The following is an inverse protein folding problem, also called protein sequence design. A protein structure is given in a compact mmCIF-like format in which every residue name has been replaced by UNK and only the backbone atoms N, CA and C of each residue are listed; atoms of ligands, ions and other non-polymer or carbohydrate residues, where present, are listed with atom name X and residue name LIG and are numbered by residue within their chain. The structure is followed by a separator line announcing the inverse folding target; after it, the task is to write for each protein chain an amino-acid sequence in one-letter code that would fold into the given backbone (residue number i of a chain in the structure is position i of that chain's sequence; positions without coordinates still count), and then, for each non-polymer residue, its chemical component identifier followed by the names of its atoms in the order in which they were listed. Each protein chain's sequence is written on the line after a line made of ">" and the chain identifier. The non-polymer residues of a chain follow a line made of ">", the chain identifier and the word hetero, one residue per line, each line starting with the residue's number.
data_IF_171703621653
#
_entry.id   IF_171703621653
#
_cell.length_a   1.000
_cell.length_b   1.000
_cell.length_c   1.000
_cell.angle_alpha   90.00
_cell.angle_beta   90.00
_cell.angle_gamma   90.00
#
_symmetry.space_group_name_H-M   'P 1'
#
loop_
_entity.id
_entity.type
_entity.pdbx_description
1 polymer ?
#
# COMPACT_ATOMS: atom_id res chain seq x y z
N UNK A 1 4.62 -5.54 4.43
CA UNK A 1 3.57 -5.69 3.20
C UNK A 1 4.00 -6.98 2.51
N UNK A 2 3.51 -7.51 1.82
CA UNK A 2 3.78 -8.63 1.06
C UNK A 2 4.40 -7.70 -0.43
N UNK A 3 5.65 -8.04 -0.48
CA UNK A 3 6.03 -7.54 -2.15
C UNK A 3 5.23 -8.02 -3.24
N UNK A 4 5.26 -9.33 -3.39
CA UNK A 4 5.00 -9.82 -4.28
C UNK A 4 3.51 -10.32 -4.22
N UNK A 5 2.33 -10.19 -4.46
CA UNK A 5 0.57 -10.48 -4.26
C UNK A 5 0.53 -11.77 -4.16
N UNK A 6 -0.10 -12.83 -3.13
CA UNK A 6 -0.40 -13.60 -3.12
C UNK A 6 -1.86 -14.30 -3.22
N UNK A 7 -1.76 -15.75 -3.86
CA UNK A 7 -3.18 -15.81 -3.55
C UNK A 7 -3.67 -16.27 -2.12
N UNK A 8 -5.50 -15.43 -2.09
CA UNK A 8 -5.99 -16.63 -0.92
C UNK A 8 -7.21 -16.59 -1.15
N UNK A 9 -7.49 -18.27 -0.49
CA UNK A 9 -6.72 -18.61 1.00
C UNK A 9 -5.60 -18.94 1.08
N UNK A 10 -4.48 -18.78 1.91
CA UNK A 10 -2.93 -18.88 1.83
C UNK A 10 -2.60 -20.47 1.56
N UNK A 11 -1.99 -20.76 0.62
CA UNK A 11 -1.34 -22.26 0.26
C UNK A 11 -2.22 -23.04 -0.22
N UNK A 12 -2.98 -22.27 -1.13
CA UNK A 12 -3.63 -22.52 -2.06
C UNK A 12 -3.26 -21.80 -3.74
N UNK A 13 -2.84 -22.49 -4.73
CA UNK A 13 -2.70 -22.56 -6.17
C UNK A 13 -3.81 -21.72 -6.63
N UNK A 14 -3.43 -20.71 -7.46
CA UNK A 14 -3.93 -20.03 -8.78
C UNK A 14 -3.67 -19.65 -10.02
N UNK A 15 -4.07 -19.64 -10.96
CA UNK A 15 -2.89 -19.40 -12.52
C UNK A 15 -3.44 -18.09 -12.27
N UNK A 16 -1.92 -17.52 -12.70
CA UNK A 16 -2.03 -16.28 -12.96
C UNK A 16 -2.96 -15.84 -13.87
N UNK A 17 -4.02 -16.47 -14.50
CA UNK A 17 -4.72 -15.73 -15.84
C UNK A 17 -6.19 -15.49 -14.14
N UNK A 18 -6.23 -15.77 -13.12
CA UNK A 18 -6.75 -15.44 -12.23
C UNK A 18 -6.38 -14.35 -11.37
N UNK A 19 -5.13 -13.73 -11.51
CA UNK A 19 -4.31 -12.97 -10.99
C UNK A 19 -5.02 -11.69 -9.89
N UNK A 20 -5.61 -10.92 -10.94
CA UNK A 20 -6.48 -9.93 -10.41
C UNK A 20 -7.82 -10.11 -9.45
N UNK A 21 -7.86 -11.32 -9.78
CA UNK A 21 -9.41 -12.13 -8.79
C UNK A 21 -8.75 -12.88 -7.08
N UNK A 22 -8.05 -13.25 -7.42
CA UNK A 22 -7.48 -14.29 -6.26
C UNK A 22 -6.29 -13.86 -5.82
N UNK A 23 -5.46 -13.25 -6.31
CA UNK A 23 -4.54 -12.68 -5.47
C UNK A 23 -4.59 -11.12 -4.78
N UNK A 24 -3.87 -10.63 -3.69
CA UNK A 24 -4.38 -10.17 -2.60
C UNK A 24 -2.74 -9.61 -2.02
N UNK A 25 -2.47 -8.21 -2.01
CA UNK A 25 -1.48 -8.09 -1.39
C UNK A 25 -1.93 -7.61 0.02
N UNK A 26 -0.93 -7.81 1.25
CA UNK A 26 -1.49 -7.66 2.32
C UNK A 26 -0.06 -6.64 3.20
N UNK A 27 -0.97 -5.74 4.16
CA UNK A 27 -0.25 -5.24 4.83
C UNK A 27 -0.70 -5.93 6.54
N UNK A 28 0.61 -6.65 7.23
CA UNK A 28 0.49 -7.28 8.32
C UNK A 28 0.93 -6.48 9.89
N UNK A 29 0.63 -6.62 10.52
CA UNK A 29 0.70 -5.52 11.30
C UNK A 29 0.80 -7.03 12.91
N UNK A 30 2.07 -7.50 13.28
CA UNK A 30 2.54 -7.91 14.31
C UNK A 30 2.66 -6.98 15.61
N UNK A 31 1.69 -7.40 16.50
CA UNK A 31 1.75 -7.39 17.60
C UNK A 31 2.80 -7.95 18.32
N UNK A 32 3.75 -6.91 19.16
CA UNK A 32 5.08 -7.30 19.51
C UNK A 32 4.96 -7.15 21.42
N UNK A 33 5.12 -8.37 21.84
CA UNK A 33 4.94 -8.38 23.55
C UNK A 33 6.19 -8.46 23.68
N UNK A 34 6.50 -6.97 24.53
CA UNK A 34 7.75 -6.69 25.23
C UNK A 34 8.15 -7.25 26.02
N UNK A 35 7.04 -7.92 27.04
CA UNK A 35 7.62 -8.77 28.28
C UNK A 35 7.80 -9.82 28.23
N UNK A 36 7.19 -10.63 27.15
CA UNK A 36 7.67 -12.16 26.89
C UNK A 36 8.72 -11.97 25.55
N UNK A 37 9.09 -11.04 24.63
CA UNK A 37 9.84 -11.01 24.07
C UNK A 37 9.48 -11.62 22.36
N UNK A 38 8.22 -11.74 22.30
CA UNK A 38 7.36 -12.09 20.96
C UNK A 38 6.38 -11.57 20.25
N UNK A 39 5.97 -12.58 19.39
CA UNK A 39 5.01 -11.50 18.74
C UNK A 39 3.72 -12.45 19.35
N UNK A 40 2.86 -11.19 19.38
CA UNK A 40 1.22 -12.21 19.86
C UNK A 40 0.45 -11.87 18.77
N UNK A 41 0.10 -13.21 18.32
CA UNK A 41 -0.75 -13.90 16.76
C UNK A 41 -1.88 -13.46 17.21
N UNK A 42 -2.37 -13.37 17.86
CA UNK A 42 -3.77 -12.97 18.59
C UNK A 42 -4.50 -11.62 18.98
N UNK A 43 -3.42 -11.08 18.82
CA UNK A 43 -3.37 -9.68 18.48
C UNK A 43 -3.47 -8.73 17.59
N UNK A 44 -2.81 -9.91 16.78
CA UNK A 44 -2.05 -9.34 15.17
C UNK A 44 -3.28 -9.63 14.21
N UNK A 45 -2.93 -8.47 13.03
CA UNK A 45 -3.99 -8.34 12.01
C UNK A 45 -3.43 -8.15 10.77
N UNK A 46 -4.21 -8.71 9.48
CA UNK A 46 -3.62 -8.02 7.98
C UNK A 46 -4.82 -7.12 7.60
N UNK A 47 -4.24 -6.33 6.91
CA UNK A 47 -4.99 -5.72 5.95
C UNK A 47 -5.18 -6.29 4.33
N UNK A 48 -6.56 -5.88 3.91
CA UNK A 48 -5.97 -6.42 2.24
C UNK A 48 -5.47 -5.32 1.85
N UNK A 49 -4.94 -5.65 0.57
CA UNK A 49 -4.55 -4.62 -0.26
C UNK A 49 -4.42 -4.86 -1.74
N UNK A 50 -5.10 -4.29 -2.96
CA UNK A 50 -5.11 -4.78 -4.30
C UNK A 50 -4.02 -5.25 -4.37
N UNK A 51 -3.92 -6.56 -5.88
CA UNK A 51 -3.12 -7.37 -5.63
C UNK A 51 -1.83 -6.29 -6.51
N UNK A 52 -1.45 -5.47 -6.26
CA UNK A 52 -0.42 -4.80 -6.76
C UNK A 52 0.54 -5.25 -6.00
N UNK A 53 2.54 -5.01 -6.42
CA UNK A 53 3.64 -5.36 -5.69
C UNK A 53 3.97 -4.38 -4.95
N UNK A 54 3.60 -4.64 -3.90
CA UNK A 54 3.69 -3.47 -2.70
C UNK A 54 5.03 -3.80 -2.36
N UNK A 55 6.02 -2.45 -2.36
CA UNK A 55 7.48 -2.64 -1.70
C UNK A 55 7.87 -2.34 -0.74
N UNK A 56 8.34 -0.90 -0.39
CA UNK A 56 8.90 -0.38 1.09
C UNK A 56 8.03 0.56 1.36
N UNK A 57 8.09 0.72 3.06
CA UNK A 57 7.00 0.81 3.76
C UNK A 57 8.14 1.66 4.80
N UNK A 58 7.35 2.76 5.64
CA UNK A 58 7.54 3.27 6.95
C UNK A 58 6.62 4.08 7.16
N UNK A 59 6.79 3.34 8.74
CA UNK A 59 6.03 4.39 10.02
C UNK A 59 5.40 5.35 9.91
N UNK A 60 4.35 6.37 9.96
CA UNK A 60 4.41 7.31 10.17
C UNK A 60 4.93 7.78 11.87
N UNK A 61 5.69 9.14 12.54
CA UNK A 61 6.14 9.16 13.69
C UNK A 61 5.73 11.08 13.63
N UNK A 62 5.57 11.19 15.73
CA UNK A 62 4.94 11.64 15.80
C UNK A 62 3.46 12.52 15.32
N UNK A 63 3.54 13.68 14.57
CA UNK A 63 1.85 13.85 13.82
C UNK A 63 1.52 13.03 13.08
N UNK A 64 2.32 12.20 12.26
CA UNK A 64 1.72 11.23 11.47
C UNK A 64 1.80 9.96 12.25
N UNK A 65 1.79 10.06 13.71
CA UNK A 65 1.83 8.38 14.20
C UNK A 65 0.29 7.93 14.57
N UNK A 66 0.19 6.87 13.76
CA UNK A 66 -1.23 6.32 13.48
C UNK A 66 -1.14 6.00 11.68
N UNK A 67 -0.34 6.52 11.37
CA UNK A 67 -0.67 5.95 9.56
C UNK A 67 0.84 5.13 9.35
N UNK A 68 0.68 4.11 8.54
CA UNK A 68 2.29 3.25 7.56
C UNK A 68 1.56 3.97 6.06
N UNK A 69 2.96 4.11 5.88
CA UNK A 69 3.35 4.69 4.14
C UNK A 69 3.93 3.84 3.59
N UNK A 70 3.05 2.99 2.40
CA UNK A 70 3.97 2.20 1.58
C UNK A 70 4.08 2.50 -0.20
N UNK A 71 5.03 1.97 -0.86
CA UNK A 71 4.57 2.10 -2.27
C UNK A 71 4.67 1.13 -3.00
N UNK A 72 4.16 1.16 -3.97
CA UNK A 72 3.88 -0.06 -4.86
C UNK A 72 4.62 -0.42 -6.15
N UNK A 73 5.23 -1.31 -7.57
CA UNK A 73 5.95 -1.35 -8.45
C UNK A 73 5.30 -1.71 -9.59
N UNK A 74 4.10 -2.20 -9.38
CA UNK A 74 3.25 -2.95 -10.69
C UNK A 74 1.85 -2.57 -10.30
N UNK A 75 1.40 -1.33 -10.24
CA UNK A 75 -0.24 -1.28 -10.39
C UNK A 75 -0.77 -1.95 -11.76
N UNK A 76 0.16 -2.38 -12.63
CA UNK A 76 -0.55 -2.91 -14.20
C UNK A 76 -0.85 -4.43 -13.67
N UNK A 77 -0.45 -4.78 -12.78
CA UNK A 77 -0.38 -6.24 -11.92
C UNK A 77 -0.42 -7.08 -13.48
N UNK A 78 0.92 -6.59 -13.93
CA UNK A 78 1.56 -7.67 -14.82
C UNK A 78 2.57 -8.81 -14.47
N UNK A 79 2.26 -9.91 -15.33
CA UNK A 79 2.93 -11.21 -14.78
C UNK A 79 4.03 -11.91 -15.46
N UNK A 80 4.33 -10.67 -16.32
CA UNK A 80 5.12 -11.36 -18.00
C UNK A 80 4.62 -12.37 -19.00
N UNK A 81 5.51 -13.06 -19.76
CA UNK A 81 4.27 -13.94 -20.83
C UNK A 81 4.88 -13.60 -21.95
N UNK A 82 6.28 -13.28 -22.71
CA UNK A 82 6.87 -13.10 -23.85
C UNK A 82 6.76 -13.70 -24.75
N UNK A 83 6.09 -15.20 -24.25
CA UNK A 83 6.24 -16.76 -25.40
C UNK A 83 4.74 -16.65 -25.58
N UNK A 84 3.81 -15.89 -24.83
CA UNK A 84 2.53 -15.48 -24.90
C UNK A 84 1.68 -14.12 -26.18
N UNK A 85 2.98 -13.48 -25.78
CA UNK A 85 2.86 -12.11 -27.24
C UNK A 85 2.36 -11.09 -25.70
N UNK A 86 2.63 -11.06 -24.79
CA UNK A 86 2.80 -10.02 -23.75
C UNK A 86 4.31 -9.41 -23.80
N UNK A 87 4.17 -8.01 -23.46
CA UNK A 87 5.80 -7.25 -23.18
C UNK A 87 6.36 -8.45 -22.17
N UNK A 88 7.65 -7.87 -22.76
CA UNK A 88 8.96 -8.15 -21.57
C UNK A 88 8.73 -8.16 -19.84
N UNK A 89 8.86 -8.56 -19.26
CA UNK A 89 8.27 -8.73 -17.91
C UNK A 89 8.59 -7.10 -17.46
N UNK A 90 9.93 -6.42 -17.73
CA UNK A 90 10.17 -5.34 -16.79
C UNK A 90 9.46 -4.08 -17.78
N UNK A 91 8.99 -4.26 -19.34
CA UNK A 91 8.07 -2.96 -19.83
C UNK A 91 7.08 -3.55 -19.13
N UNK A 92 6.26 -4.06 -18.81
CA UNK A 92 4.73 -4.73 -18.60
C UNK A 92 4.85 -4.14 -17.01
N UNK A 93 5.75 -4.21 -16.47
CA UNK A 93 5.63 -3.86 -14.52
C UNK A 93 6.29 -2.36 -14.77
N UNK A 94 6.27 -1.68 -16.12
CA UNK A 94 6.26 -0.31 -15.88
C UNK A 94 5.59 0.58 -16.96
N UNK A 95 4.50 0.08 -17.29
CA UNK A 95 3.58 1.09 -18.46
C UNK A 95 3.09 2.02 -18.02
N UNK A 96 3.06 2.38 -16.63
CA UNK A 96 2.18 3.49 -16.41
C UNK A 96 3.34 4.01 -16.03
N UNK A 97 3.01 5.83 -15.59
CA UNK A 97 3.58 6.78 -15.31
C UNK A 97 3.63 7.04 -13.96
N UNK A 98 2.98 6.04 -13.11
CA UNK A 98 2.84 6.04 -11.55
C UNK A 98 2.12 4.87 -11.08
N UNK A 99 2.40 4.70 -10.42
CA UNK A 99 2.45 3.67 -8.97
C UNK A 99 1.99 3.95 -7.87
N UNK A 100 1.56 3.63 -6.93
CA UNK A 100 0.87 4.81 -5.66
C UNK A 100 1.56 4.32 -4.30
N UNK A 101 1.54 5.46 -3.85
CA UNK A 101 1.28 5.30 -2.40
C UNK A 101 0.46 4.87 -1.80
N UNK A 102 0.43 3.91 -1.40
CA UNK A 102 -0.65 3.24 -0.05
C UNK A 102 -0.74 4.46 1.24
N UNK A 103 -1.52 4.95 1.57
CA UNK A 103 -1.62 5.56 2.71
C UNK A 103 -2.57 5.16 3.94
N UNK A 104 -1.81 4.39 4.62
CA UNK A 104 -2.84 3.72 5.64
C UNK A 104 -3.03 3.69 6.87
N UNK A 105 -3.94 3.97 7.39
CA UNK A 105 -4.70 4.43 9.00
C UNK A 105 -4.60 2.84 9.47
N UNK A 106 -3.20 2.52 10.08
CA UNK A 106 -3.86 1.44 11.25
C UNK A 106 -3.97 1.25 12.07
N UNK A 107 -3.65 2.95 13.04
CA UNK A 107 -5.04 2.77 14.24
C UNK A 107 -6.41 2.76 14.06
N UNK A 108 -6.84 3.05 13.18
CA UNK A 108 -8.27 2.62 12.30
C UNK A 108 -8.64 0.87 12.01
N UNK A 109 -7.45 0.79 11.63
CA UNK A 109 -7.25 -0.79 11.24
C UNK A 109 -7.43 -1.60 12.65
N UNK A 110 -7.04 -1.40 13.67
CA UNK A 110 -6.67 -2.12 14.72
C UNK A 110 -8.06 -1.30 15.31
N UNK A 111 -9.12 -0.46 15.23
CA UNK A 111 -10.19 -0.63 15.95
C UNK A 111 -11.14 -0.78 15.25
N UNK A 112 -10.96 -1.27 14.05
CA UNK A 112 -11.90 -2.24 13.03
C UNK A 112 -11.53 -4.09 13.38
N UNK A 113 -10.31 -4.65 13.56
CA UNK A 113 -10.17 -5.29 14.11
C UNK A 113 -10.62 -5.68 15.53
N UNK A 114 -10.51 -5.00 16.43
CA UNK A 114 -11.21 -4.94 17.74
C UNK A 114 -12.40 -5.01 18.00
N UNK A 115 -13.06 -4.40 16.90
CA UNK A 115 -14.47 -4.59 16.59
C UNK A 115 -14.94 -5.82 15.76
N UNK A 116 -14.12 -6.33 15.79
CA UNK A 116 -14.32 -8.29 15.11
C UNK A 116 -14.60 -8.30 13.48
N UNK A 117 -14.24 -7.33 12.86
CA UNK A 117 -14.78 -6.53 11.77
C UNK A 117 -13.54 -7.43 10.85
N UNK A 118 -13.57 -8.93 10.59
CA UNK A 118 -12.23 -9.61 9.90
C UNK A 118 -13.06 -10.62 9.74
N UNK A 119 -11.92 -11.58 8.45
CA UNK A 119 -12.43 -13.00 7.97
C UNK A 119 -11.41 -13.46 8.92
N UNK A 120 -11.32 -15.00 9.31
CA UNK A 120 -10.36 -15.49 9.85
C UNK A 120 -9.97 -16.40 8.62
N UNK A 121 -8.56 -16.92 7.90
CA UNK A 121 -8.07 -17.28 7.41
C UNK A 121 -7.10 -18.07 6.97
N UNK A 122 -6.77 -19.35 7.88
CA UNK A 122 -5.59 -20.27 8.02
C UNK A 122 -5.02 -19.75 9.25
N UNK A 123 -5.93 -19.51 10.15
CA UNK A 123 -5.33 -18.61 11.77
C UNK A 123 -5.28 -17.45 11.68
N UNK A 124 -5.06 -16.76 10.26
CA UNK A 124 -4.74 -15.14 10.21
C UNK A 124 -6.02 -14.33 10.26
N UNK A 125 -6.22 -13.08 10.91
CA UNK A 125 -6.97 -12.17 11.17
C UNK A 125 -7.12 -11.34 10.05
N UNK A 126 -7.92 -11.04 8.86
CA UNK A 126 -7.60 -10.26 7.92
C UNK A 126 -8.76 -9.24 7.81
N UNK A 127 -8.47 -8.21 7.29
CA UNK A 127 -9.36 -6.82 7.50
C UNK A 127 -9.98 -7.34 5.75
N UNK A 128 -11.16 -7.32 5.27
CA UNK A 128 -11.17 -7.24 3.82
C UNK A 128 -11.34 -5.62 3.42
N UNK A 129 -10.52 -6.25 2.24
CA UNK A 129 -10.41 -4.76 1.12
C UNK A 129 -11.79 -3.95 1.34
N UNK A 130 -12.92 -4.13 0.91
CA UNK A 130 -13.77 -3.45 0.91
C UNK A 130 -14.45 -2.95 2.40
N UNK A 131 -14.20 -3.36 3.08
CA UNK A 131 -13.87 -3.12 4.80
C UNK A 131 -13.02 -1.86 5.16
N UNK A 132 -11.68 -2.32 5.03
CA UNK A 132 -10.59 -1.49 4.82
C UNK A 132 -11.25 0.34 3.82
N UNK A 133 -11.88 0.04 2.69
CA UNK A 133 -12.01 1.15 2.01
C UNK A 133 -13.47 1.95 2.52
N UNK A 134 -14.26 1.31 2.79
CA UNK A 134 -15.30 1.80 3.72
C UNK A 134 -15.40 2.40 5.39
N UNK A 135 -14.26 2.23 6.04
CA UNK A 135 -13.84 2.70 7.30
C UNK A 135 -12.37 3.70 7.34
N UNK A 136 -12.59 4.06 6.03
CA UNK A 136 -11.18 5.04 5.83
C UNK A 136 -9.93 4.79 6.18
N UNK A 137 -9.73 2.90 5.78
CA UNK A 137 -8.15 2.83 6.45
C UNK A 137 -7.22 3.02 5.31
N UNK A 138 -7.84 3.04 4.35
CA UNK A 138 -6.30 3.01 2.75
C UNK A 138 -6.92 3.58 1.98
N UNK A 139 -6.01 4.37 1.58
CA UNK A 139 -5.97 5.46 0.76
C UNK A 139 -5.18 5.45 -0.82
N UNK A 140 -5.21 6.02 -1.53
CA UNK A 140 -4.12 5.94 -2.72
C UNK A 140 -3.48 7.60 -3.07
N UNK A 141 -2.41 7.93 -3.42
CA UNK A 141 -1.59 8.91 -4.10
C UNK A 141 -0.93 8.25 -5.43
N UNK A 142 -0.98 9.12 -6.43
CA UNK A 142 0.21 8.47 -7.49
C UNK A 142 1.82 8.73 -7.16
N UNK A 143 3.17 8.16 -7.25
CA UNK A 143 3.75 7.76 -7.44
C UNK A 143 4.53 7.77 -8.69
N UNK A 144 5.24 8.34 -9.40
CA UNK A 144 6.28 8.50 -10.57
C UNK A 144 7.62 7.72 -10.36
N UNK A 145 8.21 7.03 -10.83
CA UNK A 145 7.60 5.20 -11.60
C UNK A 145 8.04 4.80 -11.32
N UNK A 146 7.22 3.41 -10.64
CA UNK A 146 8.36 1.89 -10.34
C UNK A 146 8.63 2.32 -8.97
N UNK A 147 8.52 3.51 -8.22
CA UNK A 147 9.01 4.08 -6.74
C UNK A 147 9.45 3.11 -5.77
N UNK A 148 10.93 2.68 -5.37
CA UNK A 148 11.41 2.04 -4.43
C UNK A 148 11.56 2.43 -3.00
N UNK A 149 11.90 3.50 -3.04
CA UNK A 149 12.28 3.92 -1.19
C UNK A 149 11.00 4.85 -0.80
N UNK A 150 11.18 4.86 0.31
CA UNK A 150 9.89 5.43 1.18
C UNK A 150 10.62 5.53 2.77
N UNK A 151 10.49 7.08 2.84
CA UNK A 151 10.86 8.01 4.13
C UNK A 151 10.06 8.34 4.74
N UNK A 152 10.25 8.17 5.67
CA UNK A 152 8.73 9.33 6.70
C UNK A 152 9.84 10.10 7.64
N UNK A 153 10.16 11.39 7.56
CA UNK A 153 10.73 12.61 8.35
C UNK A 153 10.75 11.63 10.00
N UNK A 154 11.84 12.82 10.86
CA UNK A 154 11.68 12.28 11.81
C UNK A 154 10.60 13.09 12.98
N UNK A 155 9.96 14.17 12.33
CA UNK A 155 9.13 14.79 12.90
C UNK A 155 7.64 14.45 12.63
N UNK A 156 7.55 13.43 11.25
CA UNK A 156 6.68 13.32 10.94
C UNK A 156 5.69 13.92 9.63
N UNK A 157 6.36 15.14 9.60
CA UNK A 157 5.91 15.73 8.62
C UNK A 157 5.57 15.82 7.09
N UNK A 158 6.97 15.21 6.47
CA UNK A 158 6.80 14.87 5.24
C UNK A 158 7.80 12.92 5.12
N UNK A 159 6.88 12.72 4.05
CA UNK A 159 6.60 11.44 3.42
C UNK A 159 7.60 11.52 1.74
N UNK A 160 8.93 10.78 1.81
CA UNK A 160 9.42 10.87 0.73
C UNK A 160 9.67 9.50 0.19
N UNK A 161 8.79 9.53 -1.25
CA UNK A 161 9.07 8.33 -2.30
C UNK A 161 10.14 8.77 -2.86
N UNK A 162 10.95 7.79 -3.31
CA UNK A 162 12.19 7.68 -4.51
C UNK A 162 11.50 7.41 -5.50
N UNK A 163 11.51 8.05 -6.58
CA UNK A 163 10.99 7.82 -8.32
C UNK A 163 11.68 6.51 -9.07
N UNK A 164 12.77 5.99 -8.16
CA UNK A 164 13.25 4.64 -8.94
C UNK A 164 13.79 4.98 -10.53
N UNK A 165 12.65 4.76 -11.55
CA UNK A 165 12.50 5.00 -13.02
C UNK A 165 12.31 6.25 -13.01
N UNK A 166 11.86 6.94 -12.17
CA UNK A 166 11.48 8.62 -12.50
C UNK A 166 13.06 9.44 -11.93
N UNK A 167 13.54 10.24 -12.31
CA UNK A 167 14.83 10.88 -11.80
C UNK A 167 14.12 11.97 -10.25
N UNK A 168 13.19 11.89 -9.80
CA UNK A 168 12.81 12.45 -8.79
C UNK A 168 12.93 11.92 -7.68
N UNK A 169 12.92 12.50 -6.32
CA UNK A 169 11.71 12.15 -5.34
C UNK A 169 10.78 13.09 -4.77
N UNK A 170 9.59 12.58 -4.83
CA UNK A 170 8.34 12.96 -4.42
C UNK A 170 8.31 13.59 -2.92
N UNK A 171 7.92 14.43 -2.47
CA UNK A 171 8.03 14.70 -0.93
C UNK A 171 6.52 14.98 -0.83
N UNK A 172 5.24 14.58 0.08
CA UNK A 172 4.43 14.83 0.21
C UNK A 172 3.73 15.00 1.63
N UNK A 173 3.51 16.32 1.64
CA UNK A 173 2.98 16.52 2.99
C UNK A 173 2.01 15.69 3.63
N UNK A 174 2.23 15.55 5.41
CA UNK A 174 1.26 15.11 6.37
C UNK A 174 0.13 15.33 6.12
N UNK A 175 0.14 17.16 6.45
CA UNK A 175 -0.87 17.86 6.67
C UNK A 175 -2.11 18.10 5.41
N UNK A 176 -1.11 17.88 4.13
CA UNK A 176 -2.08 18.22 2.99
C UNK A 176 -2.20 16.74 2.58
N UNK A 177 -1.76 15.57 3.13
CA UNK A 177 -2.84 14.39 3.05
C UNK A 177 -3.94 14.40 3.72
N UNK A 178 -4.17 14.74 5.44
CA UNK A 178 -5.08 14.74 5.85
C UNK A 178 -6.62 16.00 5.61
N UNK A 179 -5.93 16.83 4.93
CA UNK A 179 -6.64 17.79 4.22
C UNK A 179 -7.65 17.59 3.48
N UNK A 180 -6.79 16.51 2.11
CA UNK A 180 -7.43 16.16 1.30
C UNK A 180 -8.32 14.85 1.31
N UNK A 181 -7.94 14.17 2.48
CA UNK A 181 -8.63 12.76 2.74
C UNK A 181 -10.18 13.56 3.05
N UNK A 182 -10.11 14.67 4.31
CA UNK A 182 -11.14 15.32 4.45
C UNK A 182 -11.80 16.05 3.76
N UNK A 183 -11.51 16.73 2.53
CA UNK A 183 -11.89 16.89 1.48
C UNK A 183 -12.73 15.92 0.64
N UNK A 184 -12.25 14.35 0.45
CA UNK A 184 -12.73 13.58 -0.53
C UNK A 184 -11.88 13.14 -1.07
N UNK A 185 -11.75 12.08 -1.79
CA UNK A 185 -10.70 11.60 -3.32
C UNK A 185 -11.77 12.15 -4.12
N UNK A 186 -10.68 12.73 -5.38
CA UNK A 186 -11.69 12.92 -6.38
C UNK A 186 -11.71 11.85 -7.36
N UNK A 187 -11.27 10.65 -6.97
CA UNK A 187 -11.24 9.44 -8.00
C UNK A 187 -11.17 8.21 -7.01
N UNK A 188 -10.87 7.18 -7.80
CA UNK A 188 -11.09 5.82 -7.38
C UNK A 188 -9.87 5.18 -8.40
N UNK A 189 -9.27 4.02 -7.42
CA UNK A 189 -8.99 3.21 -8.36
C UNK A 189 -9.92 1.64 -8.95
N UNK A 190 -9.24 0.98 -9.81
CA UNK A 190 -9.81 -0.48 -10.57
C UNK A 190 -10.81 -1.22 -9.64
N UNK A 191 -10.26 -0.86 -7.86
CA UNK A 191 -10.67 -2.03 -6.48
C UNK A 191 -11.26 -1.07 -5.63
N UNK A 192 -11.68 0.43 -6.14
CA UNK A 192 -12.65 0.81 -5.49
C UNK A 192 -12.23 2.19 -4.31
N UNK A 193 -10.80 1.74 -4.09
CA UNK A 193 -9.69 2.94 -3.17
C UNK A 193 -9.99 3.88 -3.80
N UNK A 194 -9.82 4.94 -2.85
CA UNK A 194 -9.80 6.44 -2.59
C UNK A 194 -8.53 7.00 -3.53
N UNK A 195 -8.58 7.46 -4.35
CA UNK A 195 -6.83 8.17 -4.99
C UNK A 195 -6.95 9.70 -4.80
N UNK A 196 -6.37 10.26 -3.83
CA UNK A 196 -6.07 11.80 -3.86
C UNK A 196 -5.48 12.15 -4.94
N UNK A 197 -5.92 13.58 -5.40
CA UNK A 197 -5.07 14.29 -6.36
C UNK A 197 -3.77 14.47 -5.89
N UNK A 198 -3.01 14.02 -6.95
CA UNK A 198 -1.45 14.63 -6.55
C UNK A 198 -1.23 15.63 -6.04
N UNK A 199 -1.60 17.26 -7.13
CA UNK A 199 -1.31 18.52 -6.59
C UNK A 199 -1.87 19.06 -5.30
N UNK A 200 -2.71 17.77 -4.94
CA UNK A 200 -3.70 18.55 -3.75
C UNK A 200 -2.40 18.23 -2.35
N UNK A 201 -1.48 17.50 -2.52
CA UNK A 201 -0.81 16.71 -1.20
C UNK A 201 0.64 17.06 -1.61
N UNK A 202 1.12 16.73 -2.92
CA UNK A 202 2.52 16.79 -3.07
C UNK A 202 3.18 18.60 -2.60
N UNK A 203 4.41 18.80 -1.73
CA UNK A 203 5.42 19.58 -1.50
C UNK A 203 6.33 19.96 -2.09
N UNK A 204 6.90 18.56 -2.46
CA UNK A 204 7.90 19.01 -3.58
C UNK A 204 7.78 17.82 -4.45
N UNK A 205 8.83 17.91 -5.80
CA UNK A 205 9.23 17.34 -6.58
C UNK A 205 10.89 17.35 -6.33
N UNK A 206 11.44 16.71 -6.08
CA UNK A 206 13.53 17.35 -6.24
C UNK A 206 13.81 16.33 -7.13
N UNK A 207 14.16 16.62 -8.33
CA UNK A 207 15.06 16.29 -9.21
C UNK A 207 16.58 15.36 -8.21
N UNK A 208 16.89 14.38 -8.40
CA UNK A 208 18.06 13.11 -7.41
C UNK A 208 18.96 12.61 -8.98
N UNK A 209 18.84 12.73 -9.61
CA UNK A 209 19.43 12.14 -11.10
C UNK A 209 19.15 10.63 -11.17
N UNK A 210 20.17 10.31 -12.00
CA UNK A 210 19.96 8.59 -12.67
C UNK A 210 21.81 8.12 -11.91
#
# INVERSE_FOLDING_TARGET
>A
TTQYATPLPFYEFASLDEYKEKYKGLATLYKFDREKGRIDESASFSIELPPYWQDLCDAGKKVSDGWIFCNSINAEMATGGINEGNPPFEAGISQREADYLHIINWKKAEEVFKAGKVKELNGAHIIPLDTAIEEGILYFVDVPKSPHGIDVTPDGNFIIASGKLDTHATVYSFNKLMDAIKKGAPDKDEFGVPVLAFDDVVEAQVEIGL
#
